data_IF_871505952769
#
_entry.id   IF_871505952769
#
_cell.length_a   1.000
_cell.length_b   1.000
_cell.length_c   1.000
_cell.angle_alpha   90.00
_cell.angle_beta   90.00
_cell.angle_gamma   90.00
#
_symmetry.space_group_name_H-M   'P 1'
#
loop_
_entity.id
_entity.type
_entity.pdbx_description
1 polymer ?
#
# COMPACT_ATOMS: atom_id res chain seq x y z
N UNK A 1 -28.61 -9.04 22.68
CA UNK A 1 -27.19 -9.44 23.15
C UNK A 1 -26.29 -8.18 22.41
N UNK A 2 -25.26 -8.08 22.89
CA UNK A 2 -23.92 -7.70 22.41
C UNK A 2 -22.43 -8.23 21.51
N UNK A 3 -22.62 -8.40 20.18
CA UNK A 3 -21.68 -9.02 19.68
C UNK A 3 -20.04 -8.08 19.44
N UNK A 4 -18.97 -8.35 19.65
CA UNK A 4 -17.90 -7.75 19.50
C UNK A 4 -17.04 -8.85 18.37
N UNK A 5 -16.65 -8.20 17.45
CA UNK A 5 -15.90 -8.59 16.15
C UNK A 5 -14.78 -8.86 15.65
N UNK A 6 -14.12 -9.13 15.62
CA UNK A 6 -12.60 -9.83 14.68
C UNK A 6 -12.79 -9.95 13.48
N UNK A 7 -12.06 -9.37 13.09
CA UNK A 7 -11.55 -9.31 11.05
C UNK A 7 -10.15 -9.51 11.17
N UNK A 8 -9.55 -10.84 10.89
CA UNK A 8 -8.48 -10.80 10.50
C UNK A 8 -8.01 -10.78 8.75
N UNK A 9 -7.49 -9.82 7.87
CA UNK A 9 -7.96 -9.68 6.63
C UNK A 9 -6.32 -9.72 5.84
N UNK A 10 -6.42 -11.05 5.00
CA UNK A 10 -5.93 -11.38 4.03
C UNK A 10 -6.12 -10.68 2.35
N UNK A 11 -5.29 -11.12 1.63
CA UNK A 11 -5.75 -10.75 0.18
C UNK A 11 -7.16 -11.02 -0.87
N UNK A 12 -7.55 -12.50 -0.34
CA UNK A 12 -8.57 -13.47 -0.45
C UNK A 12 -9.24 -13.58 0.44
N UNK A 13 -9.22 -14.02 1.36
CA UNK A 13 -10.69 -13.85 2.65
C UNK A 13 -9.71 -13.06 3.69
N UNK A 14 -11.36 -13.06 4.43
CA UNK A 14 -11.52 -12.40 5.88
C UNK A 14 -11.71 -13.62 6.68
N UNK A 15 -10.82 -13.85 7.92
CA UNK A 15 -11.21 -14.79 9.10
C UNK A 15 -12.43 -13.93 10.25
N UNK A 16 -13.63 -14.50 10.68
CA UNK A 16 -14.09 -13.44 11.02
C UNK A 16 -14.34 -14.13 12.28
N UNK A 17 -14.17 -13.74 13.65
CA UNK A 17 -14.63 -13.93 14.79
C UNK A 17 -15.70 -12.96 15.50
N UNK A 18 -16.94 -13.24 16.44
CA UNK A 18 -17.54 -13.44 17.00
C UNK A 18 -17.83 -13.54 17.85
N UNK A 19 -17.26 -12.79 19.54
CA UNK A 19 -17.94 -12.75 20.26
C UNK A 19 -18.50 -12.32 21.59
N UNK A 20 -19.56 -12.66 22.61
CA UNK A 20 -20.09 -12.05 23.38
C UNK A 20 -19.48 -10.86 24.59
N UNK A 21 -20.31 -10.22 25.12
CA UNK A 21 -20.04 -9.36 26.59
C UNK A 21 -19.03 -10.30 27.37
N UNK A 22 -19.28 -11.34 27.29
CA UNK A 22 -18.58 -12.32 28.27
C UNK A 22 -17.30 -12.88 28.19
N UNK A 23 -16.93 -13.09 26.67
CA UNK A 23 -15.73 -13.24 25.96
C UNK A 23 -15.81 -14.79 25.55
N UNK A 24 -17.32 -14.98 25.48
CA UNK A 24 -17.45 -16.73 25.06
C UNK A 24 -17.39 -16.04 23.50
N UNK A 25 -16.73 -17.48 22.38
CA UNK A 25 -17.12 -17.00 20.79
C UNK A 25 -18.53 -17.61 20.23
N UNK A 26 -19.16 -16.56 20.24
CA UNK A 26 -20.15 -17.08 19.48
C UNK A 26 -20.34 -17.72 18.19
N UNK A 27 -19.46 -16.95 17.43
CA UNK A 27 -19.47 -17.40 15.30
C UNK A 27 -17.98 -17.70 15.51
N UNK A 28 -17.59 -17.89 14.39
CA UNK A 28 -16.24 -17.87 13.50
C UNK A 28 -16.48 -18.60 11.99
N UNK A 29 -16.07 -17.92 10.95
CA UNK A 29 -16.10 -18.45 9.68
C UNK A 29 -15.20 -17.32 9.04
N UNK A 30 -15.29 -17.42 7.55
CA UNK A 30 -14.60 -16.86 6.66
C UNK A 30 -15.36 -16.32 5.78
N UNK A 31 -15.29 -15.55 4.88
CA UNK A 31 -16.00 -14.42 3.81
C UNK A 31 -14.87 -13.87 2.62
N UNK A 32 -14.77 -14.25 1.84
CA UNK A 32 -14.55 -12.97 0.81
C UNK A 32 -13.67 -11.44 1.23
N UNK A 33 -12.67 -11.36 0.66
CA UNK A 33 -11.82 -9.78 1.44
C UNK A 33 -12.55 -8.93 0.42
N UNK A 34 -14.25 -8.86 0.84
CA UNK A 34 -14.85 -7.17 0.38
C UNK A 34 -15.59 -6.94 1.87
N UNK A 35 -16.61 -5.59 1.50
CA UNK A 35 -17.35 -5.43 2.36
C UNK A 35 -18.64 -5.97 2.30
N UNK A 36 -18.85 -6.02 1.05
CA UNK A 36 -20.35 -7.01 1.08
C UNK A 36 -20.17 -8.11 1.51
N UNK A 37 -19.37 -8.80 1.12
CA UNK A 37 -19.15 -10.61 1.82
C UNK A 37 -18.83 -10.58 3.58
N UNK A 38 -18.39 -9.52 3.74
CA UNK A 38 -18.69 -9.41 5.51
C UNK A 38 -20.39 -8.64 5.69
N UNK A 39 -20.43 -7.81 5.15
CA UNK A 39 -22.28 -7.67 5.57
C UNK A 39 -22.83 -9.41 5.51
N UNK A 40 -23.09 -9.71 4.50
CA UNK A 40 -23.97 -10.92 3.37
C UNK A 40 -23.33 -11.99 4.95
N UNK A 41 -22.19 -11.95 5.50
CA UNK A 41 -21.98 -12.66 6.70
C UNK A 41 -22.54 -12.63 7.60
N UNK A 42 -22.63 -11.06 7.97
CA UNK A 42 -23.55 -11.07 9.11
C UNK A 42 -25.25 -11.12 8.86
N UNK A 43 -25.77 -10.62 7.87
CA UNK A 43 -27.42 -10.94 7.31
C UNK A 43 -27.73 -11.84 7.49
N UNK A 44 -26.58 -12.86 6.91
CA UNK A 44 -27.41 -14.72 6.79
C UNK A 44 -26.87 -15.16 8.33
N UNK A 45 -26.77 -14.78 9.24
CA UNK A 45 -26.71 -15.52 10.84
C UNK A 45 -27.47 -14.27 11.40
N UNK A 46 -27.95 -13.25 11.12
CA UNK A 46 -29.20 -12.13 11.88
C UNK A 46 -28.24 -11.84 13.32
N UNK A 47 -26.64 -11.31 12.96
CA UNK A 47 -25.93 -11.21 13.73
C UNK A 47 -25.70 -9.45 13.52
N UNK A 48 -26.40 -8.74 14.33
CA UNK A 48 -25.56 -7.28 14.64
C UNK A 48 -24.67 -7.13 15.69
N UNK A 49 -23.36 -6.78 14.87
CA UNK A 49 -22.62 -6.69 15.57
C UNK A 49 -22.48 -4.91 16.18
N UNK A 50 -22.01 -5.02 17.71
CA UNK A 50 -21.62 -3.58 18.37
C UNK A 50 -20.36 -3.10 17.76
N UNK A 51 -19.22 -3.48 17.52
CA UNK A 51 -18.37 -3.00 17.51
C UNK A 51 -17.55 -4.20 16.49
N UNK A 52 -17.01 -3.30 15.28
CA UNK A 52 -16.06 -4.76 14.75
C UNK A 52 -14.72 -4.16 14.71
N UNK A 53 -13.64 -5.01 14.76
CA UNK A 53 -12.27 -4.06 14.51
C UNK A 53 -11.64 -4.93 13.37
N UNK A 54 -10.72 -4.67 12.80
CA UNK A 54 -9.50 -5.26 11.89
C UNK A 54 -8.11 -4.30 11.87
N UNK A 55 -6.96 -5.10 11.91
CA UNK A 55 -5.64 -3.94 11.62
C UNK A 55 -5.76 -3.47 10.03
N UNK A 56 -5.03 -2.52 10.58
CA UNK A 56 -4.50 -1.53 9.46
C UNK A 56 -3.05 -2.47 8.37
N UNK A 57 -3.60 -2.09 6.90
CA UNK A 57 -3.25 -3.70 6.23
C UNK A 57 -2.79 -2.96 4.76
N UNK A 58 -2.83 -3.85 3.90
CA UNK A 58 -3.07 -3.26 2.76
C UNK A 58 -4.44 -3.09 1.97
N UNK A 59 -5.47 -3.41 2.27
CA UNK A 59 -6.71 -3.54 2.22
C UNK A 59 -7.70 -2.51 3.16
N UNK A 60 -6.30 -2.31 4.43
CA UNK A 60 -7.84 -2.10 5.44
C UNK A 60 -8.01 -0.29 5.02
N UNK A 61 -7.78 0.71 4.14
CA UNK A 61 -8.66 1.48 3.60
C UNK A 61 -9.75 1.45 3.49
N UNK A 62 -9.58 0.57 2.01
CA UNK A 62 -10.62 0.19 1.03
C UNK A 62 -11.75 -0.26 1.82
N UNK A 63 -11.55 -1.44 2.41
CA UNK A 63 -12.23 -1.90 3.11
C UNK A 63 -13.00 -1.49 4.47
N UNK A 64 -12.48 -0.71 4.93
CA UNK A 64 -12.98 0.35 6.32
C UNK A 64 -13.88 1.47 5.58
N UNK A 65 -13.43 1.93 4.82
CA UNK A 65 -14.31 2.93 4.11
C UNK A 65 -15.40 1.90 3.34
N UNK A 66 -16.00 0.79 3.14
CA UNK A 66 -16.64 0.04 2.31
C UNK A 66 -17.44 -0.32 3.68
N UNK A 67 -17.13 -1.46 4.51
CA UNK A 67 -17.83 -1.25 5.64
C UNK A 67 -18.62 -0.04 6.15
N UNK A 68 -18.01 1.16 6.64
CA UNK A 68 -18.13 2.10 6.75
C UNK A 68 -19.81 2.52 6.36
N UNK A 69 -19.72 2.60 4.72
CA UNK A 69 -20.65 3.10 3.60
C UNK A 69 -21.54 2.13 3.99
N UNK A 70 -21.58 0.30 4.23
CA UNK A 70 -22.69 0.05 4.76
C UNK A 70 -23.19 0.09 5.92
N UNK A 71 -22.69 1.08 6.62
CA UNK A 71 -23.15 1.43 7.92
C UNK A 71 -22.80 0.26 9.00
N UNK A 72 -21.69 -0.42 8.91
CA UNK A 72 -21.11 -1.55 10.04
C UNK A 72 -20.07 -0.80 10.87
N UNK A 73 -20.71 -1.31 12.09
CA UNK A 73 -19.49 -0.54 13.51
C UNK A 73 -18.37 -0.78 13.00
N UNK A 74 -17.09 -0.60 11.97
CA UNK A 74 -16.27 -1.14 12.10
C UNK A 74 -15.28 -0.13 12.22
N UNK A 75 -14.07 -0.40 12.74
CA UNK A 75 -12.96 0.55 13.70
C UNK A 75 -11.54 -0.35 13.12
N UNK A 76 -10.42 0.03 11.96
CA UNK A 76 -9.28 0.14 11.95
C UNK A 76 -8.41 0.46 12.83
N UNK A 77 -7.51 -0.45 13.46
CA UNK A 77 -6.27 -0.28 14.44
C UNK A 77 -4.86 -0.47 14.11
N UNK A 78 -4.36 0.00 15.06
CA UNK A 78 -2.86 0.00 14.51
C UNK A 78 -2.49 -1.48 14.74
N UNK A 79 -2.12 -1.84 13.73
CA UNK A 79 -1.63 -3.23 13.54
C UNK A 79 -0.33 -3.94 14.52
N UNK A 80 0.70 -2.34 14.79
CA UNK A 80 1.74 -3.09 15.78
C UNK A 80 1.49 -3.30 17.21
N UNK A 81 0.42 -2.14 17.60
CA UNK A 81 -0.42 -2.36 19.21
C UNK A 81 -0.96 -3.31 19.03
N UNK A 82 -1.95 -3.95 18.60
CA UNK A 82 -2.45 -4.82 18.19
C UNK A 82 -1.96 -6.20 18.31
N UNK A 83 -0.81 -6.67 17.42
CA UNK A 83 0.16 -7.59 17.39
C UNK A 83 0.58 -7.59 18.95
N UNK A 84 1.49 -6.53 19.26
CA UNK A 84 1.86 -6.47 20.89
C UNK A 84 1.09 -6.80 22.08
N UNK A 85 -0.52 -6.58 21.62
CA UNK A 85 -1.33 -7.23 22.48
C UNK A 85 -1.62 -8.51 22.81
N UNK A 86 -1.33 -9.10 21.27
CA UNK A 86 -1.56 -10.67 21.27
C UNK A 86 -0.76 -11.32 20.89
N UNK A 87 0.37 -10.98 20.93
CA UNK A 87 2.03 -11.82 20.74
C UNK A 87 2.45 -12.92 22.08
N UNK A 88 1.68 -12.78 23.11
CA UNK A 88 1.79 -13.43 23.93
C UNK A 88 1.65 -14.97 23.95
N UNK A 89 0.55 -15.21 22.60
CA UNK A 89 -0.14 -16.53 22.65
C UNK A 89 0.87 -17.26 21.60
N UNK A 90 0.90 -18.83 22.12
CA UNK A 90 2.07 -19.80 21.67
C UNK A 90 1.20 -20.37 20.30
N UNK A 91 0.18 -20.56 19.94
CA UNK A 91 -0.48 -20.28 18.24
C UNK A 91 -0.89 -19.93 17.77
N UNK A 92 -0.09 -19.45 16.48
CA UNK A 92 -0.62 -18.49 15.62
C UNK A 92 -1.70 -19.29 14.55
N UNK A 93 -2.66 -18.54 14.51
CA UNK A 93 -3.46 -18.74 13.14
C UNK A 93 -4.45 -18.47 12.78
N UNK A 94 -5.41 -17.99 11.53
CA UNK A 94 -5.89 -16.80 11.24
C UNK A 94 -7.11 -16.58 11.96
N UNK A 95 -7.73 -18.33 12.42
CA UNK A 95 -8.92 -18.03 13.37
C UNK A 95 -8.09 -17.66 15.09
N UNK A 96 -7.35 -17.70 15.32
CA UNK A 96 -6.73 -17.20 16.95
C UNK A 96 -6.55 -15.46 16.32
N UNK A 97 -6.25 -15.33 15.44
CA UNK A 97 -5.93 -13.84 15.30
C UNK A 97 -6.93 -12.79 15.23
N UNK A 98 -8.39 -13.08 14.61
CA UNK A 98 -9.55 -13.08 14.30
C UNK A 98 -10.36 -13.07 15.80
N UNK A 99 -9.59 -13.98 16.72
CA UNK A 99 -10.64 -14.17 17.90
C UNK A 99 -9.96 -13.38 18.48
N UNK A 100 -8.15 -12.84 18.88
CA UNK A 100 -7.52 -11.78 19.67
C UNK A 100 -8.43 -10.58 18.82
N UNK A 101 -8.27 -9.97 17.74
CA UNK A 101 -8.73 -8.81 17.34
C UNK A 101 -10.42 -8.66 18.02
N UNK A 102 -11.28 -9.88 18.18
CA UNK A 102 -12.41 -9.78 18.99
C UNK A 102 -12.59 -9.51 20.41
N UNK A 103 -11.43 -9.69 21.23
CA UNK A 103 -11.53 -9.86 22.17
C UNK A 103 -10.93 -7.86 22.67
N UNK A 104 -10.42 -7.54 21.54
CA UNK A 104 -9.45 -6.33 21.34
C UNK A 104 -11.11 -5.33 21.39
N UNK A 105 -11.80 -5.77 20.37
CA UNK A 105 -13.20 -5.48 20.16
C UNK A 105 -14.22 -4.89 21.38
N UNK A 106 -13.99 -6.25 22.37
CA UNK A 106 -14.84 -6.40 23.50
C UNK A 106 -14.64 -5.25 24.30
N UNK A 107 -13.30 -5.59 24.36
CA UNK A 107 -12.41 -4.97 25.92
C UNK A 107 -12.67 -3.36 25.46
N UNK A 108 -12.34 -3.01 24.61
CA UNK A 108 -11.64 -1.60 23.92
C UNK A 108 -10.28 -1.08 24.10
N UNK A 109 -9.37 -2.12 24.16
CA UNK A 109 -8.38 -1.81 24.81
C UNK A 109 -7.41 -1.91 23.15
N UNK A 110 -7.84 -0.51 22.34
CA UNK A 110 -7.28 -0.64 21.08
C UNK A 110 -6.74 0.93 20.83
N UNK A 111 -6.07 1.25 19.58
CA UNK A 111 -5.46 2.39 18.61
C UNK A 111 -6.28 2.46 17.65
N UNK A 112 -7.24 3.25 17.49
CA UNK A 112 -7.95 3.39 16.18
C UNK A 112 -6.60 4.01 15.29
N UNK A 113 -6.90 3.56 13.91
CA UNK A 113 -5.46 4.75 12.91
C UNK A 113 -6.89 5.86 12.30
N UNK A 114 -6.28 6.34 11.68
CA UNK A 114 -7.11 7.24 10.87
C UNK A 114 -7.23 6.96 9.08
N UNK A 115 -8.36 6.84 8.87
CA UNK A 115 -8.39 6.19 7.55
C UNK A 115 -8.51 7.98 6.83
N UNK A 116 -7.89 7.82 5.39
CA UNK A 116 -7.90 9.22 4.72
C UNK A 116 -9.00 9.11 3.94
N UNK A 117 -9.90 10.12 3.81
CA UNK A 117 -10.51 10.36 2.36
C UNK A 117 -10.08 9.42 0.91
N UNK A 118 -10.99 9.80 0.36
CA UNK A 118 -11.08 9.23 -1.02
C UNK A 118 -10.22 9.98 -2.00
N UNK A 119 -10.47 11.64 -1.69
CA UNK A 119 -9.59 12.26 -2.95
C UNK A 119 -8.27 12.11 -1.69
N UNK A 120 -7.86 12.22 -0.63
CA UNK A 120 -6.66 12.24 -0.08
C UNK A 120 -5.71 11.09 -0.57
N UNK A 121 -6.65 10.14 -0.80
CA UNK A 121 -6.00 9.00 -1.63
C UNK A 121 -5.91 9.35 -3.11
N UNK A 122 -6.66 9.52 -4.09
CA UNK A 122 -6.19 9.97 -5.31
C UNK A 122 -4.71 10.88 -5.24
N UNK A 123 -4.97 12.47 -4.30
CA UNK A 123 -3.92 12.99 -4.69
C UNK A 123 -2.87 12.53 -4.20
N UNK A 124 -2.57 11.74 -3.26
CA UNK A 124 -0.98 11.01 -2.96
C UNK A 124 -1.39 10.30 -3.83
N UNK A 125 -1.81 8.91 -4.65
CA UNK A 125 -1.36 8.42 -5.69
C UNK A 125 -0.59 9.22 -7.13
N UNK A 126 -1.79 10.15 -7.19
CA UNK A 126 -0.81 10.82 -8.22
C UNK A 126 0.71 11.44 -7.73
N UNK A 127 0.60 12.01 -6.19
CA UNK A 127 2.06 12.32 -6.19
C UNK A 127 2.94 11.41 -5.96
N UNK A 128 2.69 9.77 -5.66
CA UNK A 128 3.10 9.02 -5.51
C UNK A 128 3.92 8.30 -6.83
N UNK A 129 2.96 8.20 -7.92
CA UNK A 129 3.54 7.93 -9.36
C UNK A 129 4.35 8.69 -9.79
N UNK A 130 4.29 10.12 -9.48
CA UNK A 130 4.89 11.21 -10.14
C UNK A 130 6.62 10.70 -9.31
N UNK A 131 6.76 10.75 -8.32
CA UNK A 131 7.59 10.67 -7.23
C UNK A 131 8.24 8.99 -7.73
N UNK A 132 7.44 8.22 -7.83
CA UNK A 132 8.18 6.62 -8.58
C UNK A 132 8.97 6.89 -10.26
N UNK A 133 8.35 8.17 -11.09
CA UNK A 133 8.76 8.55 -11.77
C UNK A 133 10.05 9.06 -12.20
N UNK A 134 9.90 10.07 -11.36
CA UNK A 134 11.34 11.09 -10.70
C UNK A 134 12.57 10.18 -10.08
N UNK A 135 12.22 9.43 -9.33
CA UNK A 135 13.47 8.52 -9.22
C UNK A 135 13.63 7.66 -10.22
N UNK A 136 12.61 6.71 -10.80
CA UNK A 136 13.03 5.48 -11.98
C UNK A 136 14.15 6.67 -12.97
N UNK A 137 14.33 7.85 -13.48
CA UNK A 137 15.14 8.70 -13.97
C UNK A 137 16.00 8.98 -13.36
N UNK A 138 16.32 9.54 -11.49
CA UNK A 138 17.30 9.28 -11.05
C UNK A 138 18.05 8.38 -11.30
N UNK A 139 17.71 7.27 -11.04
CA UNK A 139 18.40 5.86 -11.28
C UNK A 139 18.94 5.25 -12.16
N UNK A 140 18.10 5.64 -13.53
CA UNK A 140 19.07 5.50 -14.75
C UNK A 140 19.80 6.47 -14.90
N UNK A 141 19.62 8.01 -14.87
CA UNK A 141 20.87 8.80 -14.52
C UNK A 141 22.17 8.26 -13.83
N UNK A 142 22.12 8.04 -12.87
CA UNK A 142 22.88 7.56 -11.84
C UNK A 142 23.37 6.55 -12.02
N UNK A 143 22.97 5.18 -12.73
CA UNK A 143 23.13 3.88 -13.63
C UNK A 143 24.44 4.20 -15.28
N UNK A 144 24.05 5.31 -15.67
CA UNK A 144 24.83 5.36 -17.05
C UNK A 144 26.02 6.28 -16.57
N UNK A 145 26.03 6.91 -15.46
CA UNK A 145 26.85 7.66 -15.35
C UNK A 145 27.80 7.00 -15.04
N UNK A 146 27.84 5.66 -13.91
CA UNK A 146 27.95 5.02 -13.17
C UNK A 146 29.07 3.90 -14.53
N UNK A 147 28.49 3.42 -15.21
CA UNK A 147 29.05 3.03 -16.20
C UNK A 147 30.15 3.84 -17.41
N UNK A 148 29.42 5.20 -17.79
CA UNK A 148 30.61 5.80 -17.99
C UNK A 148 31.93 6.43 -18.05
N UNK A 149 31.55 5.85 -16.37
CA UNK A 149 32.93 6.17 -15.57
C UNK A 149 34.36 5.29 -16.03
N UNK A 150 33.55 4.19 -15.90
CA UNK A 150 34.68 2.98 -16.33
C UNK A 150 35.55 2.73 -17.53
N UNK A 151 34.98 3.78 -18.36
CA UNK A 151 35.80 4.24 -19.53
C UNK A 151 36.16 5.79 -19.58
N UNK A 152 36.46 6.10 -18.38
CA UNK A 152 36.96 7.18 -18.15
C UNK A 152 35.91 8.42 -19.00
N UNK A 153 35.03 8.62 -19.19
CA UNK A 153 34.22 9.78 -19.69
C UNK A 153 33.15 9.90 -18.37
N UNK A 154 33.49 11.20 -18.52
CA UNK A 154 32.60 12.37 -17.33
C UNK A 154 31.90 12.96 -17.32
N UNK A 155 30.40 12.48 -17.10
CA UNK A 155 29.13 13.42 -17.81
C UNK A 155 29.48 14.62 -16.25
N UNK A 156 29.03 16.19 -17.39
CA UNK A 156 29.52 17.18 -16.87
C UNK A 156 28.33 17.88 -15.95
N UNK A 157 28.06 18.59 -15.15
CA UNK A 157 26.65 19.09 -14.67
C UNK A 157 25.43 18.77 -15.29
N UNK A 158 24.67 18.10 -15.10
CA UNK A 158 23.04 18.02 -15.67
C UNK A 158 22.27 18.91 -15.24
N UNK A 159 22.44 20.13 -16.80
CA UNK A 159 21.11 21.25 -15.87
C UNK A 159 19.98 20.95 -15.27
N UNK A 160 19.64 22.04 -13.68
CA UNK A 160 18.30 21.70 -13.52
C UNK A 160 16.98 21.62 -14.52
N UNK A 161 17.12 21.74 -15.93
CA UNK A 161 15.91 21.99 -16.52
C UNK A 161 15.01 20.84 -16.31
N UNK A 162 13.74 20.69 -16.76
CA UNK A 162 12.99 19.78 -16.12
C UNK A 162 13.14 18.41 -17.55
N UNK A 163 13.05 19.09 -18.53
CA UNK A 163 13.57 17.83 -19.69
C UNK A 163 14.90 17.43 -19.62
N UNK A 164 15.81 17.43 -19.06
CA UNK A 164 17.26 17.29 -18.83
C UNK A 164 17.50 16.65 -20.00
N UNK A 165 17.75 17.62 -21.02
CA UNK A 165 18.18 17.46 -22.69
C UNK A 165 20.09 17.33 -22.70
N UNK A 166 20.55 18.31 -21.65
CA UNK A 166 22.13 18.10 -21.28
C UNK A 166 22.86 16.71 -20.92
N UNK A 167 21.66 15.87 -20.34
CA UNK A 167 21.92 14.66 -20.28
C UNK A 167 22.24 13.41 -21.22
N UNK A 168 21.26 14.12 -21.76
CA UNK A 168 21.02 13.08 -23.07
C UNK A 168 21.94 13.19 -24.50
N UNK A 169 22.55 14.53 -24.74
CA UNK A 169 23.03 15.20 -25.60
C UNK A 169 24.59 14.85 -25.13
N UNK A 170 25.15 14.92 -23.95
CA UNK A 170 25.96 14.39 -22.84
C UNK A 170 26.26 12.73 -23.19
N UNK A 171 25.31 11.85 -23.36
CA UNK A 171 24.98 10.38 -23.79
C UNK A 171 25.49 10.22 -25.33
N UNK A 172 24.48 10.81 -25.62
CA UNK A 172 24.78 10.70 -27.04
C UNK A 172 26.59 10.79 -27.54
N UNK A 173 26.83 12.17 -27.00
CA UNK A 173 28.21 11.97 -27.39
C UNK A 173 29.40 11.07 -26.66
N UNK A 174 28.93 10.37 -26.08
CA UNK A 174 29.87 9.43 -25.07
C UNK A 174 29.24 7.98 -26.45
N UNK A 175 27.73 7.73 -26.92
CA UNK A 175 27.57 6.95 -27.97
C UNK A 175 28.92 7.03 -29.09
N UNK A 176 29.38 8.26 -29.49
CA UNK A 176 30.23 8.19 -30.72
C UNK A 176 31.85 7.68 -30.48
N UNK A 177 31.98 7.24 -28.70
CA UNK A 177 33.38 6.94 -28.71
C UNK A 177 33.50 5.70 -28.68
N UNK A 178 32.35 4.42 -28.73
CA UNK A 178 32.68 3.17 -28.83
C UNK A 178 31.18 2.63 -29.25
N UNK A 179 31.12 1.13 -30.29
CA UNK A 179 30.38 0.51 -30.51
C UNK A 179 29.19 0.33 -29.23
N UNK A 180 29.57 -0.11 -27.96
CA UNK A 180 29.12 -0.46 -27.16
C UNK A 180 28.20 0.46 -26.41
N UNK A 181 28.80 1.81 -26.13
CA UNK A 181 28.40 2.87 -25.56
C UNK A 181 27.32 3.13 -26.67
N UNK A 182 27.71 3.01 -27.92
CA UNK A 182 26.49 3.98 -28.74
C UNK A 182 25.14 2.76 -28.91
N UNK A 183 24.59 1.11 -28.34
CA UNK A 183 23.99 0.73 -28.17
C UNK A 183 23.13 0.50 -26.99
N UNK A 184 23.94 1.28 -26.39
CA UNK A 184 23.31 2.01 -24.47
C UNK A 184 23.08 3.16 -24.47
N UNK A 185 23.57 4.24 -25.42
CA UNK A 185 23.09 5.26 -25.83
C UNK A 185 22.07 5.70 -26.32
N UNK A 186 21.52 4.56 -27.18
CA UNK A 186 20.13 4.77 -28.50
C UNK A 186 19.02 4.25 -27.48
N UNK A 187 19.75 3.18 -26.42
CA UNK A 187 18.46 2.31 -25.76
C UNK A 187 17.92 2.85 -24.31
N UNK A 188 18.89 3.87 -23.98
CA UNK A 188 18.43 4.79 -22.85
C UNK A 188 18.49 6.34 -23.15
N UNK A 189 18.54 6.79 -24.34
CA UNK A 189 17.84 8.23 -24.36
C UNK A 189 16.74 8.65 -24.95
N UNK A 190 16.09 7.42 -25.44
CA UNK A 190 14.30 7.22 -25.60
C UNK A 190 13.89 6.83 -24.65
N UNK A 191 14.34 6.31 -23.63
CA UNK A 191 13.69 6.04 -22.34
C UNK A 191 13.94 6.93 -21.36
N UNK A 192 15.21 7.55 -21.25
CA UNK A 192 14.99 8.92 -20.47
C UNK A 192 14.05 10.06 -20.92
N UNK A 193 14.23 10.40 -22.24
CA UNK A 193 13.39 11.05 -22.80
C UNK A 193 11.79 10.93 -21.93
N UNK A 194 11.24 9.65 -22.41
CA UNK A 194 9.83 9.39 -22.05
C UNK A 194 9.63 9.28 -20.64
N UNK A 195 10.78 9.44 -19.74
CA UNK A 195 10.39 9.27 -18.03
C UNK A 195 10.51 10.64 -18.15
N UNK A 196 11.04 11.51 -18.53
CA UNK A 196 10.70 13.15 -18.24
C UNK A 196 9.76 13.50 -18.64
N UNK A 197 9.24 13.23 -19.67
CA UNK A 197 7.90 13.88 -20.33
C UNK A 197 6.72 13.37 -19.60
N UNK A 198 6.92 12.22 -19.16
CA UNK A 198 5.40 11.55 -18.24
C UNK A 198 5.46 11.95 -17.42
N UNK A 199 6.59 12.15 -15.98
CA UNK A 199 6.58 12.88 -14.90
C UNK A 199 6.49 14.50 -15.20
N UNK A 200 7.08 15.24 -16.13
CA UNK A 200 6.14 16.56 -16.49
C UNK A 200 4.49 16.71 -17.15
N UNK A 201 4.26 15.80 -17.72
CA UNK A 201 2.50 15.13 -17.71
C UNK A 201 1.92 15.14 -16.33
N UNK A 202 2.53 14.82 -15.47
CA UNK A 202 1.33 14.03 -14.16
C UNK A 202 1.77 15.12 -13.41
N UNK A 203 2.72 16.69 -13.57
CA UNK A 203 2.52 17.73 -13.12
C UNK A 203 1.42 18.56 -13.42
N UNK A 204 0.68 18.38 -14.46
CA UNK A 204 -0.68 18.87 -14.81
C UNK A 204 -1.69 18.20 -14.70
N UNK A 205 -1.93 16.96 -14.41
CA UNK A 205 -3.19 15.94 -13.88
C UNK A 205 -3.27 16.35 -13.15
#
# INVERSE_FOLDING_TARGET
MEYYVGLDVSLKEISICVVDRDGETVARGVCPADPEGVEGWFRNRELKPRRIVHESGMLSIWLQRGLAGLGLPAICIDARKAHKSLSARLNKSDAADAEGLAQLARTGWFTPVHIRSEEADRLRSLVGARERLVRLRKDLEGHIRGVLKTFGIRMIGIGQGRQRQAFRDQLAAAGETDPVLRAIADAFIATHAKLCQVADDLDKA
#
